data_IF_810075724716
#
_entry.id   IF_810075724716
#
_cell.length_a   1.000
_cell.length_b   1.000
_cell.length_c   1.000
_cell.angle_alpha   90.00
_cell.angle_beta   90.00
_cell.angle_gamma   90.00
#
_symmetry.space_group_name_H-M   'P 1'
#
loop_
_entity.id
_entity.type
_entity.pdbx_description
1 polymer ?
#
# COMPACT_ATOMS: atom_id res chain seq x y z
N UNK A 1 25.64 9.72 5.77
CA UNK A 1 26.91 10.23 6.26
C UNK A 1 28.03 9.46 5.60
N UNK A 2 29.41 9.91 5.56
CA UNK A 2 30.44 8.94 5.03
C UNK A 2 30.99 7.70 6.00
N UNK A 3 30.34 8.21 7.10
CA UNK A 3 30.61 7.27 7.83
C UNK A 3 29.58 5.45 7.87
N UNK A 4 28.39 5.98 7.79
CA UNK A 4 27.53 5.14 7.66
C UNK A 4 27.54 4.29 5.98
N UNK A 5 28.40 5.23 5.13
CA UNK A 5 28.50 4.13 4.02
C UNK A 5 30.11 3.08 4.48
N UNK A 6 31.31 3.93 5.39
CA UNK A 6 32.07 3.07 5.61
C UNK A 6 31.65 1.77 6.23
N UNK A 7 30.79 1.99 7.93
CA UNK A 7 30.23 0.72 8.10
C UNK A 7 29.71 -0.13 7.20
N UNK A 8 28.67 0.15 6.45
CA UNK A 8 28.11 -0.84 6.12
C UNK A 8 28.88 -1.43 4.81
N UNK A 9 30.14 -0.55 4.03
CA UNK A 9 30.79 -1.49 3.35
C UNK A 9 31.69 -2.44 4.06
N UNK A 10 32.23 -2.48 5.14
CA UNK A 10 32.91 -3.07 6.38
C UNK A 10 32.31 -4.12 6.34
N UNK A 11 30.98 -3.46 7.40
CA UNK A 11 30.18 -5.01 7.44
C UNK A 11 29.83 -6.09 6.51
N UNK A 12 29.56 -5.63 5.06
CA UNK A 12 28.99 -6.49 3.99
C UNK A 12 30.80 -7.41 3.39
N UNK A 13 31.44 -6.56 4.12
CA UNK A 13 32.71 -7.05 3.46
C UNK A 13 33.19 -8.53 4.37
N UNK A 14 32.81 -8.31 5.63
CA UNK A 14 33.10 -9.29 6.80
C UNK A 14 32.35 -10.28 6.27
N UNK A 15 30.82 -10.22 6.48
CA UNK A 15 29.60 -11.18 6.00
C UNK A 15 29.82 -11.75 4.70
N UNK A 16 30.43 -10.84 3.67
CA UNK A 16 30.47 -11.33 2.10
C UNK A 16 29.58 -12.61 1.70
N UNK A 17 28.00 -11.87 1.70
CA UNK A 17 27.10 -12.92 1.09
C UNK A 17 27.48 -13.01 0.08
N UNK A 18 27.01 -14.17 -0.40
CA UNK A 18 26.82 -14.18 -2.12
C UNK A 18 25.11 -13.22 -3.10
N UNK A 19 24.49 -13.17 -1.55
CA UNK A 19 23.34 -12.89 -2.59
C UNK A 19 23.09 -11.69 -1.75
N UNK A 20 22.49 -10.15 -1.86
CA UNK A 20 21.74 -9.31 -1.31
C UNK A 20 20.12 -9.08 -1.51
N UNK A 21 19.22 -9.28 -0.95
CA UNK A 21 18.27 -9.11 -0.93
C UNK A 21 17.52 -7.66 -0.08
N UNK A 22 16.70 -7.10 -0.85
CA UNK A 22 15.89 -5.47 0.01
C UNK A 22 15.02 -4.92 -0.42
N UNK A 23 14.71 -4.06 -0.14
CA UNK A 23 13.12 -3.51 -0.56
C UNK A 23 13.83 -1.88 -1.34
N UNK A 24 13.18 -1.41 -2.07
CA UNK A 24 13.57 -0.48 -3.08
C UNK A 24 13.55 0.96 -2.07
N UNK A 25 12.69 1.15 -1.13
CA UNK A 25 12.80 2.24 -0.34
C UNK A 25 14.51 2.25 0.58
N UNK A 26 14.79 0.94 0.79
CA UNK A 26 16.46 0.75 1.32
C UNK A 26 17.52 1.07 0.41
N UNK A 27 17.64 2.16 -0.11
CA UNK A 27 18.98 2.45 -0.86
C UNK A 27 19.94 1.59 -0.56
N UNK A 28 20.30 0.57 0.46
CA UNK A 28 21.84 -0.05 0.59
C UNK A 28 21.34 -1.19 -0.34
N UNK A 29 20.64 -1.65 -1.14
CA UNK A 29 20.67 -3.01 -2.05
C UNK A 29 20.99 -2.06 -3.68
N UNK A 30 21.13 -0.98 -3.76
CA UNK A 30 21.66 -0.79 -5.21
C UNK A 30 23.00 0.13 -4.51
N UNK A 31 23.30 0.32 -3.08
CA UNK A 31 24.77 0.39 -2.57
C UNK A 31 25.64 -0.80 -2.92
N UNK A 32 24.86 -1.84 -2.46
CA UNK A 32 25.30 -3.21 -2.30
C UNK A 32 26.31 -3.69 -3.44
N UNK A 33 24.91 -3.39 -4.77
CA UNK A 33 25.49 -4.03 -6.49
C UNK A 33 26.81 -2.92 -6.75
N UNK A 34 27.30 -1.57 -6.05
CA UNK A 34 27.60 -0.72 -6.78
C UNK A 34 28.71 -0.84 -5.79
N UNK A 35 29.32 -1.34 -4.76
CA UNK A 35 30.81 -1.43 -4.03
C UNK A 35 30.69 -3.21 -4.42
N UNK A 36 30.04 -4.23 -4.33
CA UNK A 36 30.23 -5.75 -4.84
C UNK A 36 29.69 -5.75 -6.42
N UNK A 37 30.26 -5.52 -6.90
CA UNK A 37 29.90 -5.61 -8.35
C UNK A 37 29.68 -6.78 -8.75
N UNK A 38 30.45 -7.84 -8.63
CA UNK A 38 30.08 -9.33 -8.54
C UNK A 38 29.04 -10.39 -7.97
N UNK A 39 28.67 -9.61 -6.72
CA UNK A 39 27.74 -10.19 -5.87
C UNK A 39 26.50 -9.84 -6.28
N UNK A 40 25.11 -10.25 -6.38
CA UNK A 40 24.10 -10.45 -6.71
C UNK A 40 23.28 -9.70 -5.98
N UNK A 41 22.28 -8.90 -5.99
CA UNK A 41 21.83 -7.63 -5.62
C UNK A 41 19.99 -8.10 -6.26
N UNK A 42 19.39 -8.50 -4.99
CA UNK A 42 17.66 -8.63 -5.63
C UNK A 42 17.02 -7.53 -4.63
N UNK A 43 16.23 -6.47 -5.65
CA UNK A 43 15.47 -5.70 -5.09
C UNK A 43 14.29 -6.40 -5.49
N UNK A 44 13.14 -6.10 -4.37
CA UNK A 44 12.20 -6.31 -4.27
C UNK A 44 10.81 -4.77 -3.94
N UNK A 45 9.86 -4.26 -4.77
CA UNK A 45 9.08 -3.29 -4.54
C UNK A 45 8.63 -3.47 -3.13
N UNK A 46 8.51 -2.62 -2.44
CA UNK A 46 7.28 -2.70 -1.11
C UNK A 46 6.02 -1.39 -1.03
N UNK A 47 6.17 -0.71 -1.84
CA UNK A 47 5.35 0.75 -1.84
C UNK A 47 4.70 0.58 -3.40
N UNK A 48 3.62 1.46 -3.78
CA UNK A 48 2.97 2.08 -4.88
C UNK A 48 3.62 3.07 -5.06
N UNK A 49 4.51 2.85 -6.12
CA UNK A 49 5.12 4.03 -6.80
C UNK A 49 3.84 4.96 -7.72
N UNK A 50 4.06 5.97 -7.25
CA UNK A 50 3.22 7.34 -8.14
C UNK A 50 4.13 7.82 -8.79
N UNK A 51 3.89 9.02 -9.62
CA UNK A 51 4.30 9.82 -10.41
C UNK A 51 5.01 10.89 -9.50
N UNK A 52 4.51 11.32 -7.97
CA UNK A 52 4.72 11.75 -6.93
C UNK A 52 6.55 11.52 -6.70
N UNK A 53 6.34 10.30 -6.02
CA UNK A 53 7.26 9.44 -5.36
C UNK A 53 8.54 9.18 -6.90
N UNK A 54 7.88 8.87 -8.01
CA UNK A 54 9.07 8.59 -9.21
C UNK A 54 9.93 9.86 -9.48
N UNK A 55 9.59 11.09 -8.62
CA UNK A 55 10.07 12.54 -8.89
C UNK A 55 11.05 12.54 -7.49
N UNK A 56 10.89 11.89 -6.93
CA UNK A 56 11.76 11.66 -5.69
C UNK A 56 12.52 10.76 -5.82
N UNK A 57 12.88 9.81 -6.19
CA UNK A 57 13.65 8.68 -6.67
C UNK A 57 14.52 9.42 -7.65
N UNK A 58 13.86 10.06 -8.80
CA UNK A 58 14.66 10.63 -10.07
C UNK A 58 15.55 11.83 -9.23
N UNK A 59 15.04 12.72 -8.21
CA UNK A 59 16.22 13.30 -7.89
C UNK A 59 16.90 12.72 -7.11
N UNK A 60 16.39 11.92 -6.48
CA UNK A 60 17.90 10.72 -5.76
C UNK A 60 18.77 10.11 -6.78
N UNK A 61 18.07 9.89 -8.11
CA UNK A 61 19.06 9.78 -9.09
C UNK A 61 20.30 10.38 -9.80
N UNK A 62 19.55 11.29 -9.68
CA UNK A 62 20.06 12.70 -10.31
C UNK A 62 21.00 13.81 -9.46
N UNK A 63 21.00 12.88 -7.97
CA UNK A 63 22.03 13.68 -6.85
C UNK A 63 23.30 12.53 -6.71
N UNK A 64 22.56 11.49 -7.09
CA UNK A 64 23.78 10.43 -7.12
C UNK A 64 24.60 10.09 -8.46
N UNK A 65 25.64 10.38 -8.55
CA UNK A 65 27.34 10.11 -9.58
C UNK A 65 26.49 9.00 -10.16
N UNK A 66 25.70 7.99 -9.75
CA UNK A 66 25.64 6.44 -9.81
C UNK A 66 24.14 6.19 -10.63
N UNK A 67 24.11 5.29 -11.38
CA UNK A 67 22.77 4.90 -11.34
C UNK A 67 22.27 4.01 -10.87
N UNK A 68 20.83 3.49 -10.42
CA UNK A 68 20.49 2.54 -9.58
C UNK A 68 20.38 1.34 -9.91
N UNK A 69 21.29 0.37 -9.50
CA UNK A 69 21.47 -0.82 -10.42
C UNK A 69 21.28 -1.76 -9.06
N UNK A 70 20.45 -3.06 -9.88
CA UNK A 70 20.44 -4.41 -9.36
C UNK A 70 20.21 -5.45 -10.13
N UNK A 71 20.33 -7.18 -10.18
CA UNK A 71 20.75 -7.98 -10.74
C UNK A 71 18.52 -8.37 -11.46
N UNK A 72 18.40 -8.20 -10.04
CA UNK A 72 16.95 -8.39 -9.94
C UNK A 72 15.99 -7.76 -9.44
N UNK A 73 14.50 -7.34 -9.89
CA UNK A 73 13.79 -6.71 -9.16
C UNK A 73 12.54 -6.81 -9.62
N UNK A 74 11.96 -7.25 -8.60
CA UNK A 74 10.54 -8.08 -7.97
C UNK A 74 9.31 -6.83 -7.80
N UNK A 75 8.63 -6.33 -9.31
CA UNK A 75 7.56 -5.25 -8.61
C UNK A 75 6.52 -6.12 -9.29
N UNK A 76 5.26 -4.90 -8.34
CA UNK A 76 4.16 -5.46 -8.12
C UNK A 76 2.96 -5.95 -9.71
N UNK A 77 3.31 -4.74 -10.57
CA UNK A 77 2.63 -5.08 -12.10
C UNK A 77 3.64 -4.65 -13.04
N UNK A 78 3.33 -4.45 -14.41
CA UNK A 78 3.36 -3.51 -15.64
C UNK A 78 3.42 -2.29 -15.77
N UNK A 79 2.77 -1.45 -14.79
CA UNK A 79 2.50 -0.07 -14.58
C UNK A 79 4.23 0.37 -13.55
N UNK A 80 4.17 -0.47 -12.53
CA UNK A 80 5.15 -0.41 -11.56
C UNK A 80 6.66 -0.78 -12.38
N UNK A 81 6.99 -1.48 -12.86
CA UNK A 81 7.75 -1.91 -14.59
C UNK A 81 8.02 -0.30 -15.09
N UNK A 82 7.13 -0.07 -15.78
CA UNK A 82 7.30 1.21 -17.02
C UNK A 82 7.75 2.49 -15.60
N UNK A 83 6.90 2.51 -14.40
CA UNK A 83 7.51 3.80 -13.52
C UNK A 83 8.71 3.49 -13.58
N UNK A 84 9.76 2.32 -13.04
CA UNK A 84 10.90 1.79 -12.26
C UNK A 84 11.71 1.96 -13.26
N UNK A 85 11.61 1.91 -14.63
CA UNK A 85 12.24 1.60 -15.93
C UNK A 85 13.97 2.17 -15.77
N UNK A 86 14.11 3.42 -14.94
CA UNK A 86 15.17 4.02 -15.12
C UNK A 86 16.20 3.18 -13.99
N UNK A 87 15.74 2.34 -13.23
CA UNK A 87 16.48 1.18 -12.23
C UNK A 87 16.91 0.35 -13.61
N UNK A 88 18.71 0.26 -13.49
CA UNK A 88 18.97 -1.05 -14.36
C UNK A 88 19.15 -2.07 -14.04
N UNK A 89 18.11 -2.92 -14.41
CA UNK A 89 17.75 -4.37 -13.37
C UNK A 89 16.83 -5.48 -14.38
N UNK A 90 16.71 -6.72 -14.19
CA UNK A 90 16.06 -8.02 -14.88
C UNK A 90 14.76 -7.49 -13.82
N UNK A 91 13.74 -7.02 -14.56
CA UNK A 91 12.28 -6.86 -13.96
C UNK A 91 11.59 -7.97 -14.10
N UNK A 92 10.99 -8.37 -12.67
CA UNK A 92 10.40 -9.69 -12.66
C UNK A 92 8.70 -9.57 -12.28
N UNK A 93 7.96 -9.27 -12.72
CA UNK A 93 6.86 -9.20 -12.17
C UNK A 93 6.06 -10.04 -11.34
N UNK A 94 5.18 -9.94 -10.00
CA UNK A 94 5.46 -10.75 -8.76
C UNK A 94 4.42 -10.50 -7.73
N UNK A 95 4.15 -9.37 -7.98
CA UNK A 95 3.11 -8.69 -6.89
C UNK A 95 4.21 -8.04 -5.58
N UNK A 96 3.21 -8.07 -4.59
CA UNK A 96 3.84 -7.49 -3.30
C UNK A 96 4.49 -8.23 -2.36
N UNK A 97 5.52 -8.71 -2.77
CA UNK A 97 6.30 -9.62 -1.77
C UNK A 97 5.90 -10.06 -0.87
N UNK A 98 5.39 -8.93 0.22
CA UNK A 98 4.50 -9.18 1.70
C UNK A 98 3.38 -9.67 1.31
N UNK A 99 2.50 -9.22 0.00
CA UNK A 99 1.03 -9.88 0.33
C UNK A 99 1.22 -11.00 -0.22
N UNK A 100 2.33 -11.83 -0.63
CA UNK A 100 2.69 -13.30 -1.28
C UNK A 100 2.64 -14.05 0.10
N UNK A 101 3.41 -13.73 0.99
CA UNK A 101 3.60 -14.07 1.83
C UNK A 101 2.74 -14.86 2.60
N UNK A 102 1.32 -13.70 3.07
CA UNK A 102 0.50 -13.96 4.03
C UNK A 102 -0.28 -14.84 3.86
N UNK A 103 -0.07 -16.10 4.15
CA UNK A 103 -1.46 -16.80 4.05
C UNK A 103 -2.69 -17.19 4.77
N UNK A 104 -3.72 -16.69 4.64
CA UNK A 104 -5.22 -16.22 5.18
C UNK A 104 -6.46 -17.64 5.24
N UNK A 105 -6.91 -17.80 6.09
CA UNK A 105 -8.44 -18.58 5.86
C UNK A 105 -9.36 -17.95 5.32
N UNK A 106 -10.09 -18.69 4.28
CA UNK A 106 -10.95 -18.50 3.42
C UNK A 106 -11.78 -18.70 4.51
N UNK A 107 -12.87 -17.83 4.74
CA UNK A 107 -14.48 -18.03 5.49
C UNK A 107 -15.65 -18.39 4.61
N UNK A 108 -16.82 -19.58 4.51
CA UNK A 108 -17.47 -19.60 3.84
C UNK A 108 -18.57 -18.65 4.37
N UNK A 109 -18.75 -18.77 5.34
CA UNK A 109 -19.39 -17.13 5.98
C UNK A 109 -19.12 -16.10 6.13
N UNK A 110 -18.78 -14.64 6.12
CA UNK A 110 -18.43 -13.67 6.11
C UNK A 110 -19.06 -12.99 7.49
N UNK A 111 -18.36 -12.81 8.48
CA UNK A 111 -18.38 -12.33 9.64
C UNK A 111 -18.97 -10.52 9.44
N UNK A 112 -18.52 -9.90 9.07
CA UNK A 112 -19.20 -8.36 8.42
C UNK A 112 -18.96 -8.59 6.69
N UNK A 113 -20.20 -7.45 6.50
CA UNK A 113 -20.58 -6.88 5.06
C UNK A 113 -18.99 -5.54 4.85
N UNK A 114 -18.88 -4.99 5.66
CA UNK A 114 -18.04 -3.86 5.16
C UNK A 114 -16.69 -3.94 5.97
N UNK A 115 -15.44 -4.03 5.45
CA UNK A 115 -14.05 -3.57 6.26
C UNK A 115 -13.96 -2.22 5.23
N UNK A 116 -13.63 -1.58 6.49
CA UNK A 116 -13.05 0.36 6.31
C UNK A 116 -11.43 -0.33 6.52
N UNK A 117 -10.42 0.13 5.46
CA UNK A 117 -8.85 0.24 5.84
C UNK A 117 -8.32 1.88 6.47
N UNK A 118 -8.14 1.80 7.65
CA UNK A 118 -7.56 2.78 7.79
C UNK A 118 -6.45 3.38 7.64
N UNK A 119 -5.99 4.60 7.03
CA UNK A 119 -4.98 5.76 6.54
C UNK A 119 -4.96 6.69 7.88
N UNK A 120 -5.05 6.78 9.09
CA UNK A 120 -5.18 7.53 9.66
C UNK A 120 -3.63 7.50 10.04
N UNK A 121 -3.32 9.16 10.39
CA UNK A 121 -1.77 9.51 10.34
C UNK A 121 -2.02 10.50 11.56
N UNK A 122 -1.75 10.73 12.33
CA UNK A 122 -1.50 11.62 13.85
C UNK A 122 -0.42 12.85 12.80
N UNK A 123 -0.83 13.96 13.05
CA UNK A 123 0.25 15.56 13.00
C UNK A 123 0.82 15.78 13.31
N UNK A 124 1.16 14.65 14.81
CA UNK A 124 2.45 14.88 15.47
C UNK A 124 3.66 13.91 15.02
N UNK A 125 3.31 12.66 14.78
CA UNK A 125 3.51 12.00 13.98
C UNK A 125 4.97 12.51 12.78
N UNK A 126 3.96 13.29 12.23
CA UNK A 126 4.81 13.35 11.12
C UNK A 126 6.16 14.75 11.26
N UNK A 127 6.03 15.88 12.38
CA UNK A 127 6.74 16.32 12.50
C UNK A 127 8.37 15.65 13.12
N UNK A 128 7.73 14.47 13.78
CA UNK A 128 8.87 13.19 14.38
C UNK A 128 9.52 13.02 13.13
N UNK A 129 8.46 12.88 11.63
CA UNK A 129 9.04 12.47 10.17
C UNK A 129 10.10 13.30 9.84
N UNK A 130 9.52 14.63 9.79
CA UNK A 130 10.35 16.04 9.63
C UNK A 130 11.94 15.69 9.91
N UNK A 131 12.21 15.36 11.15
CA UNK A 131 13.36 15.65 11.88
C UNK A 131 14.08 14.47 11.32
N UNK A 132 13.67 13.06 11.37
CA UNK A 132 14.10 11.69 10.88
C UNK A 132 14.41 11.54 9.31
N UNK A 133 13.66 12.17 8.35
CA UNK A 133 13.63 12.02 6.89
C UNK A 133 14.63 13.11 6.56
N UNK A 134 15.46 13.88 7.21
CA UNK A 134 16.64 15.27 6.73
C UNK A 134 15.42 16.18 5.78
N UNK A 135 14.12 15.91 5.64
CA UNK A 135 13.36 16.46 4.57
C UNK A 135 13.64 18.22 4.99
N UNK A 136 14.48 19.02 4.21
CA UNK A 136 14.84 20.84 4.60
C UNK A 136 14.08 21.43 3.62
N UNK A 137 13.09 21.00 2.70
CA UNK A 137 12.69 21.47 1.97
C UNK A 137 11.24 22.02 1.92
N UNK A 138 10.56 23.38 2.59
CA UNK A 138 9.15 23.61 2.52
C UNK A 138 8.50 23.59 1.48
N UNK A 139 8.86 23.21 0.27
CA UNK A 139 7.42 22.43 -1.13
C UNK A 139 7.37 21.53 -0.68
N UNK A 140 7.98 20.03 -0.08
CA UNK A 140 7.48 18.34 0.26
C UNK A 140 6.73 18.57 1.46
N UNK A 141 7.11 19.70 2.43
CA UNK A 141 6.20 19.78 3.44
C UNK A 141 4.77 20.15 3.63
N UNK A 142 4.94 21.43 2.82
CA UNK A 142 3.64 21.76 2.38
C UNK A 142 2.77 20.83 1.60
N UNK A 143 3.01 19.96 0.58
CA UNK A 143 2.36 18.88 0.00
C UNK A 143 2.11 17.74 0.87
N UNK A 144 3.01 17.15 1.75
CA UNK A 144 2.86 16.20 2.96
C UNK A 144 1.64 16.79 3.30
N UNK A 145 1.56 18.01 4.39
CA UNK A 145 0.49 18.64 5.27
C UNK A 145 -0.74 18.24 4.32
N UNK A 146 -0.70 18.80 2.87
CA UNK A 146 -1.96 18.76 2.52
C UNK A 146 -2.97 17.48 2.09
N UNK A 147 -1.57 16.54 1.69
CA UNK A 147 -1.73 15.26 1.93
C UNK A 147 -2.74 14.42 2.82
N UNK A 148 -2.47 14.94 4.01
CA UNK A 148 -2.68 14.39 4.58
C UNK A 148 -4.15 15.00 5.75
N UNK A 149 -3.86 16.48 5.87
CA UNK A 149 -5.92 17.01 5.88
C UNK A 149 -6.39 16.60 5.27
N UNK A 150 -6.30 16.28 4.12
CA UNK A 150 -6.89 15.38 2.84
C UNK A 150 -7.57 14.21 2.93
N UNK A 151 -6.83 13.45 3.26
CA UNK A 151 -6.96 12.44 3.50
C UNK A 151 -7.64 12.06 4.65
N UNK A 152 -7.71 12.61 6.18
CA UNK A 152 -8.68 12.96 6.98
C UNK A 152 -9.92 13.12 6.49
N UNK A 153 -10.06 14.09 5.64
CA UNK A 153 -11.54 14.84 5.11
C UNK A 153 -12.04 13.51 4.29
N UNK A 154 -11.51 12.51 3.56
CA UNK A 154 -12.11 11.79 2.60
C UNK A 154 -12.18 10.43 3.70
N UNK A 155 -10.98 10.36 4.26
CA UNK A 155 -11.93 9.17 5.70
C UNK A 155 -13.17 9.43 6.48
N UNK A 156 -13.32 11.11 6.68
CA UNK A 156 -14.49 11.46 7.41
C UNK A 156 -15.87 11.06 6.31
N UNK A 157 -15.52 11.57 5.12
CA UNK A 157 -16.97 11.22 4.39
C UNK A 157 -16.91 9.67 4.22
N UNK A 158 -15.87 8.94 4.11
CA UNK A 158 -16.13 7.58 3.82
C UNK A 158 -17.23 7.21 5.13
N UNK A 159 -16.26 7.74 6.64
CA UNK A 159 -16.94 6.52 7.35
C UNK A 159 -18.38 6.95 7.85
N UNK A 160 -18.79 8.60 7.52
CA UNK A 160 -20.07 8.77 7.34
C UNK A 160 -21.20 8.15 6.62
N UNK A 161 -20.77 7.83 5.27
CA UNK A 161 -21.55 7.35 4.70
C UNK A 161 -21.36 5.83 5.03
N UNK A 162 -20.67 5.03 5.87
CA UNK A 162 -20.73 4.05 6.01
C UNK A 162 -21.66 4.22 7.44
N UNK A 163 -21.62 5.17 8.50
CA UNK A 163 -22.66 5.08 9.42
C UNK A 163 -23.87 5.20 8.77
N UNK A 164 -24.18 6.08 8.01
CA UNK A 164 -25.94 6.06 7.23
C UNK A 164 -26.22 4.98 6.79
N UNK A 165 -25.18 3.67 6.21
CA UNK A 165 -25.39 2.85 5.29
C UNK A 165 -25.71 1.31 6.48
N UNK A 166 -24.80 1.56 7.69
CA UNK A 166 -25.11 0.88 8.71
C UNK A 166 -26.45 0.89 9.37
N UNK A 167 -27.46 1.56 9.57
CA UNK A 167 -28.47 2.28 10.20
C UNK A 167 -29.42 1.87 9.39
N UNK A 168 -29.83 1.92 7.78
CA UNK A 168 -30.18 1.75 6.76
C UNK A 168 -30.51 0.45 6.71
N UNK A 169 -29.21 -0.17 6.88
CA UNK A 169 -29.31 -2.00 5.94
C UNK A 169 -29.00 -2.82 7.05
N UNK A 170 -29.04 -2.11 8.40
CA UNK A 170 -28.82 -3.17 9.36
C UNK A 170 -26.86 -4.19 9.25
N UNK A 171 -25.44 -3.16 8.36
CA UNK A 171 -24.86 -3.95 8.08
C UNK A 171 -24.22 -3.83 9.11
N UNK A 172 -22.87 -4.66 9.10
CA UNK A 172 -21.86 -4.93 9.99
C UNK A 172 -20.58 -4.54 9.39
N UNK A 173 -19.97 -3.35 10.24
CA UNK A 173 -18.67 -2.66 10.04
C UNK A 173 -17.34 -3.18 10.68
N UNK A 174 -16.68 -3.34 10.06
CA UNK A 174 -15.32 -3.56 10.92
C UNK A 174 -14.12 -2.83 10.39
N UNK A 175 -13.12 -1.96 11.16
CA UNK A 175 -12.52 -1.42 10.90
C UNK A 175 -11.13 -2.19 10.51
N UNK A 176 -9.90 -1.49 9.75
CA UNK A 176 -8.73 -2.36 9.92
C UNK A 176 -7.75 -1.01 10.36
N UNK A 177 -7.12 -0.97 11.44
CA UNK A 177 -6.62 0.20 12.07
C UNK A 177 -5.76 0.65 11.83
N UNK A 178 -5.11 1.67 11.00
CA UNK A 178 -3.77 2.37 10.82
C UNK A 178 -2.33 1.93 11.84
N UNK A 179 -2.73 2.05 13.70
CA UNK A 179 -1.93 2.10 14.49
C UNK A 179 -1.67 0.55 14.70
N UNK A 180 -2.81 -0.63 14.25
CA UNK A 180 -2.97 -2.12 14.64
C UNK A 180 -1.63 -2.87 14.19
N UNK A 181 -0.46 -2.27 14.92
CA UNK A 181 1.04 -3.12 15.26
C UNK A 181 0.64 -3.62 16.36
N UNK A 182 0.75 -4.89 16.61
CA UNK A 182 0.49 -5.65 17.79
C UNK A 182 1.31 -4.94 19.01
N UNK A 183 2.14 -4.57 18.80
CA UNK A 183 2.76 -3.56 20.19
C UNK A 183 2.81 -2.65 20.56
N UNK A 184 1.52 -2.00 20.05
CA UNK A 184 1.53 -0.45 20.61
C UNK A 184 0.07 -0.32 21.07
N UNK A 185 -0.70 -0.86 22.09
CA UNK A 185 -1.79 -0.63 22.40
C UNK A 185 -2.14 0.60 23.16
N UNK A 186 -0.79 1.38 23.49
CA UNK A 186 -0.31 2.33 24.16
C UNK A 186 0.20 3.71 23.21
N UNK A 187 -0.38 3.66 22.38
CA UNK A 187 0.73 4.92 21.56
C UNK A 187 -0.45 5.99 21.76
N UNK A 188 0.31 7.41 21.76
CA UNK A 188 -0.75 8.33 21.14
C UNK A 188 -1.31 8.29 19.85
N UNK A 189 -0.55 7.80 19.11
CA UNK A 189 -1.46 7.45 17.66
C UNK A 189 -2.22 6.59 17.44
N UNK A 190 -3.03 5.30 18.42
CA UNK A 190 -4.01 4.97 18.51
C UNK A 190 -5.06 5.17 19.01
N UNK A 191 -4.69 5.92 19.72
CA UNK A 191 -5.95 6.71 21.05
C UNK A 191 -6.58 8.10 20.20
N UNK A 192 -5.86 9.32 19.12
CA UNK A 192 -5.91 9.26 18.18
C UNK A 192 -6.69 9.04 17.11
N UNK A 193 -6.37 8.37 16.40
CA UNK A 193 -7.39 7.64 15.53
C UNK A 193 -8.56 7.12 15.99
N UNK A 194 -8.51 6.33 17.38
CA UNK A 194 -9.75 5.85 18.11
C UNK A 194 -10.93 6.92 18.22
N UNK A 195 -9.97 7.95 18.53
CA UNK A 195 -11.01 9.33 18.92
C UNK A 195 -11.73 10.02 17.48
N UNK A 196 -10.89 10.14 16.37
CA UNK A 196 -11.58 10.33 14.89
C UNK A 196 -12.25 9.27 14.34
N UNK A 197 -12.52 7.65 14.99
CA UNK A 197 -13.04 7.00 14.28
C UNK A 197 -14.52 6.93 14.96
N UNK A 198 -14.54 6.89 16.34
CA UNK A 198 -15.93 7.99 17.03
C UNK A 198 -16.10 9.02 16.73
N UNK A 199 -15.88 10.07 16.34
CA UNK A 199 -16.23 11.54 15.89
C UNK A 199 -16.93 11.18 14.11
N UNK A 200 -16.82 10.04 13.69
CA UNK A 200 -17.03 9.74 11.90
C UNK A 200 -17.97 8.74 12.00
N UNK A 201 -18.34 7.50 13.18
CA UNK A 201 -19.11 6.63 12.59
C UNK A 201 -19.59 6.17 14.32
N UNK A 202 -21.03 6.13 14.30
CA UNK A 202 -21.39 5.84 16.06
C UNK A 202 -20.71 3.99 16.32
N UNK A 203 -20.86 3.16 15.57
CA UNK A 203 -20.45 1.36 15.47
C UNK A 203 -19.73 1.06 14.83
N UNK A 204 -18.62 0.24 14.98
CA UNK A 204 -18.03 -0.46 14.39
C UNK A 204 -17.35 -1.63 15.34
N UNK A 205 -16.55 -2.70 14.61
CA UNK A 205 -15.71 -3.72 15.27
C UNK A 205 -14.58 -3.36 14.94
N UNK A 206 -13.62 -4.00 15.75
CA UNK A 206 -11.72 -4.02 15.39
C UNK A 206 -11.52 -5.65 16.20
N UNK A 207 -11.34 -6.36 15.38
CA UNK A 207 -10.01 -7.89 15.90
C UNK A 207 -8.54 -7.75 15.83
N UNK A 208 -8.25 -8.47 16.88
CA UNK A 208 -6.66 -8.24 17.23
C UNK A 208 -6.21 -9.52 15.98
N UNK A 209 -6.36 -9.03 14.93
CA UNK A 209 -6.17 -9.95 13.78
C UNK A 209 -5.55 -9.45 12.73
N UNK A 210 -4.46 -10.13 11.91
CA UNK A 210 -4.20 -9.09 10.60
C UNK A 210 -5.06 -8.62 9.42
N UNK A 211 -5.02 -7.45 8.89
CA UNK A 211 -6.08 -6.50 7.91
C UNK A 211 -6.04 -7.45 6.81
N UNK A 212 -5.10 -8.66 6.48
CA UNK A 212 -5.42 -9.44 5.03
C UNK A 212 -6.67 -10.50 5.91
N UNK A 213 -6.54 -10.90 6.82
CA UNK A 213 -7.76 -11.99 7.49
C UNK A 213 -9.03 -11.22 8.13
N UNK A 214 -8.50 -10.11 8.12
CA UNK A 214 -10.06 -9.28 8.33
C UNK A 214 -10.79 -9.33 7.26
N UNK A 215 -10.22 -8.24 6.24
CA UNK A 215 -10.35 -8.89 4.77
C UNK A 215 -10.95 -10.10 4.23
N UNK A 216 -10.70 -11.19 4.56
CA UNK A 216 -11.29 -12.43 4.30
C UNK A 216 -12.37 -12.67 4.83
N UNK A 217 -12.17 -11.87 6.34
CA UNK A 217 -13.86 -12.06 7.36
C UNK A 217 -14.82 -11.31 6.30
N UNK A 218 -14.32 -10.45 5.82
CA UNK A 218 -15.40 -9.04 5.33
C UNK A 218 -16.15 -9.74 3.84
N UNK A 219 -16.69 -9.38 3.18
CA UNK A 219 -17.64 -9.10 1.93
C UNK A 219 -16.81 -8.50 0.83
N UNK A 220 -16.86 -6.89 1.79
CA UNK A 220 -15.90 -6.29 0.89
C UNK A 220 -14.93 -5.37 1.59
N UNK A 221 -13.69 -4.82 1.21
CA UNK A 221 -13.40 -3.41 1.27
C UNK A 221 -13.28 -2.42 0.89
N UNK A 222 -13.26 -1.28 1.80
CA UNK A 222 -13.56 -0.04 1.47
C UNK A 222 -12.20 0.89 2.03
N UNK A 223 -11.19 1.80 1.37
CA UNK A 223 -10.23 2.16 1.02
C UNK A 223 -10.53 3.86 1.14
N UNK A 224 -9.17 4.57 0.79
CA UNK A 224 -9.01 6.03 0.11
C UNK A 224 -8.05 5.69 -0.69
N UNK A 225 -6.56 5.26 -0.12
CA UNK A 225 -5.53 5.18 -1.25
C UNK A 225 -4.37 4.21 -0.45
N UNK A 226 -5.01 2.75 0.43
CA UNK A 226 -3.98 2.28 1.04
C UNK A 226 -3.59 1.35 -0.14
N UNK A 227 -2.08 0.68 0.10
CA UNK A 227 -1.75 -0.23 -0.58
C UNK A 227 -2.01 -1.36 -0.74
N UNK A 228 -2.55 -1.80 0.73
CA UNK A 228 -3.30 -3.23 1.32
C UNK A 228 -4.66 -3.02 0.39
N UNK A 229 -4.85 -2.17 -0.25
CA UNK A 229 -6.49 -2.25 -0.61
C UNK A 229 -6.12 -2.67 -2.63
N UNK A 230 -5.03 -2.54 -2.88
CA UNK A 230 -4.44 -3.34 -3.90
C UNK A 230 -4.44 -4.82 -4.18
N UNK A 231 -3.61 -4.87 -2.98
CA UNK A 231 -2.78 -6.46 -2.59
C UNK A 231 -4.07 -7.37 -2.35
N UNK A 232 -5.30 -6.65 -1.82
CA UNK A 232 -6.68 -7.47 -1.79
C UNK A 232 -7.22 -7.40 -2.96
N UNK A 233 -7.36 -6.73 -4.15
CA UNK A 233 -7.43 -6.48 -5.39
C UNK A 233 -6.88 -7.95 -6.20
N UNK A 234 -5.67 -8.12 -6.10
CA UNK A 234 -4.40 -8.81 -6.20
C UNK A 234 -5.49 -10.37 -5.82
N UNK A 235 -5.76 -10.42 -4.55
CA UNK A 235 -6.19 -11.50 -4.04
C UNK A 235 -7.78 -11.62 -4.87
N UNK A 236 -8.26 -11.12 -5.48
CA UNK A 236 -9.75 -11.24 -6.15
C UNK A 236 -10.38 -10.53 -4.76
N UNK A 237 -10.24 -10.28 -3.92
CA UNK A 237 -11.24 -9.85 -2.94
C UNK A 237 -11.97 -8.86 -3.62
N UNK A 238 -12.99 -8.22 -3.17
CA UNK A 238 -13.84 -6.73 -3.95
C UNK A 238 -13.02 -5.66 -2.57
N UNK A 239 -13.19 -5.06 -3.31
CA UNK A 239 -12.14 -3.31 -2.74
C UNK A 239 -13.05 -2.12 -4.04
N UNK A 240 -13.39 -1.49 -2.81
CA UNK A 240 -13.55 0.04 -3.38
C UNK A 240 -12.96 1.00 -2.76
N UNK A 241 -12.25 1.71 -4.30
CA UNK A 241 -11.38 3.24 -3.50
C UNK A 241 -12.22 4.40 -3.52
N UNK A 242 -12.06 5.31 -2.36
CA UNK A 242 -13.01 6.10 -2.53
C UNK A 242 -12.21 7.35 -2.93
N UNK A 243 -12.55 8.39 -3.29
CA UNK A 243 -12.12 9.83 -3.59
C UNK A 243 -12.84 11.29 -3.12
N UNK A 244 -13.17 11.98 -2.39
CA UNK A 244 -13.71 13.05 -2.35
C UNK A 244 -13.83 13.65 -3.45
N UNK A 245 -13.16 14.26 -4.00
CA UNK A 245 -12.92 14.94 -5.01
C UNK A 245 -11.80 14.97 -6.04
N UNK A 246 -12.27 15.47 -7.06
CA UNK A 246 -11.15 15.91 -8.12
C UNK A 246 -9.32 15.92 -7.73
N UNK A 247 -8.71 15.07 -7.26
CA UNK A 247 -7.48 15.80 -6.50
C UNK A 247 -6.49 15.55 -7.47
N UNK A 248 -6.05 16.70 -8.40
CA UNK A 248 -5.26 16.48 -9.65
C UNK A 248 -3.68 16.04 -8.78
N UNK A 249 -3.13 16.12 -7.69
CA UNK A 249 -2.18 14.89 -8.13
C UNK A 249 -2.47 13.58 -8.01
N UNK A 250 -3.88 13.17 -7.91
CA UNK A 250 -3.66 11.82 -7.53
C UNK A 250 -4.45 11.15 -8.34
N UNK A 251 -5.24 11.80 -9.48
CA UNK A 251 -6.29 11.57 -10.81
C UNK A 251 -5.48 10.44 -11.18
N UNK A 252 -6.30 9.62 -11.43
CA UNK A 252 -6.04 8.38 -12.36
C UNK A 252 -4.93 7.66 -12.99
N UNK A 253 -3.74 8.53 -12.27
CA UNK A 253 -2.29 7.64 -12.34
C UNK A 253 -2.17 6.85 -11.15
N UNK A 254 -2.64 6.50 -9.86
CA UNK A 254 -2.45 6.09 -8.72
C UNK A 254 -3.17 4.56 -9.58
N UNK A 255 -4.33 4.32 -9.66
CA UNK A 255 -4.38 3.13 -10.70
C UNK A 255 -4.96 2.95 -11.97
N UNK A 256 -4.07 1.93 -12.39
CA UNK A 256 -4.62 2.21 -13.84
C UNK A 256 -6.54 1.67 -14.45
N UNK A 257 -6.94 2.51 -14.94
CA UNK A 257 -8.40 3.21 -14.84
C UNK A 257 -9.17 3.31 -13.75
N UNK A 258 -8.85 4.12 -13.16
CA UNK A 258 -10.03 4.88 -12.28
C UNK A 258 -10.98 5.45 -12.37
N UNK A 259 -11.88 4.16 -12.76
CA UNK A 259 -13.55 3.72 -13.09
C UNK A 259 -13.52 2.61 -12.80
N UNK A 260 -15.32 2.98 -13.03
CA UNK A 260 -16.09 1.47 -12.93
C UNK A 260 -16.80 0.94 -11.29
N UNK A 261 -16.59 -0.41 -11.11
CA UNK A 261 -17.18 -0.87 -9.64
C UNK A 261 -16.42 -0.74 -8.74
N UNK A 262 -15.32 -0.76 -8.91
CA UNK A 262 -13.84 -0.60 -7.39
C UNK A 262 -13.61 0.78 -7.18
N UNK A 263 -14.38 1.83 -7.75
CA UNK A 263 -13.73 3.39 -8.20
C UNK A 263 -14.72 4.40 -7.71
N UNK A 264 -14.73 5.13 -6.87
CA UNK A 264 -15.55 6.07 -6.58
C UNK A 264 -15.22 7.32 -6.47
N UNK A 265 -15.29 8.89 -7.22
CA UNK A 265 -14.97 9.96 -6.88
C UNK A 265 -16.05 10.95 -7.08
N UNK A 266 -16.15 11.68 -5.82
CA UNK A 266 -17.25 12.99 -5.69
C UNK A 266 -17.89 12.47 -4.36
N UNK A 267 -18.64 13.39 -3.87
CA UNK A 267 -19.16 14.16 -2.73
C UNK A 267 -20.35 13.91 -2.57
N UNK A 268 -20.90 12.99 -3.39
CA UNK A 268 -22.43 12.51 -3.04
C UNK A 268 -22.24 11.50 -2.31
N UNK A 269 -23.23 11.54 -1.09
CA UNK A 269 -22.97 10.37 -0.17
C UNK A 269 -24.30 9.30 -0.59
N UNK A 270 -24.69 9.47 -1.31
CA UNK A 270 -26.12 8.92 -1.61
C UNK A 270 -25.71 8.30 -2.64
N UNK A 271 -24.60 8.35 -3.71
CA UNK A 271 -23.98 7.95 -4.64
C UNK A 271 -23.16 7.26 -4.58
N UNK A 272 -22.52 7.02 -3.46
CA UNK A 272 -21.54 6.28 -2.47
C UNK A 272 -21.97 5.23 -1.84
N UNK A 273 -23.53 5.49 -0.99
CA UNK A 273 -23.64 4.37 -0.86
C UNK A 273 -24.65 3.46 -1.51
N UNK A 274 -24.91 3.90 -2.57
CA UNK A 274 -25.81 2.54 -3.93
C UNK A 274 -24.38 1.78 -3.86
N UNK A 275 -23.18 2.82 -5.04
CA UNK A 275 -22.38 1.95 -5.18
C UNK A 275 -21.94 1.43 -4.33
N UNK A 276 -21.45 1.24 -3.34
CA UNK A 276 -21.41 0.42 -1.88
C UNK A 276 -22.00 -0.65 -1.50
N UNK A 277 -23.82 -0.48 -2.08
CA UNK A 277 -24.18 -1.54 -1.86
C UNK A 277 -24.43 -2.74 -3.19
N UNK A 278 -24.10 -1.94 -4.00
CA UNK A 278 -24.25 -2.64 -5.54
C UNK A 278 -22.98 -3.78 -5.50
N UNK A 279 -21.61 -3.04 -4.88
CA UNK A 279 -20.49 -3.65 -5.00
C UNK A 279 -20.80 -5.26 -3.66
N UNK A 280 -21.41 -4.91 -2.44
CA UNK A 280 -22.30 -5.95 -1.71
C UNK A 280 -22.73 -7.27 -2.69
N UNK A 281 -23.73 -6.49 -3.37
CA UNK A 281 -24.36 -7.46 -3.61
C UNK A 281 -23.60 -8.95 -4.95
N UNK A 282 -22.75 -7.99 -5.78
CA UNK A 282 -22.10 -8.46 -6.38
C UNK A 282 -21.34 -9.90 -6.30
N UNK A 283 -21.72 -10.69 -7.05
CA UNK A 283 -21.42 -12.61 -6.89
C UNK A 283 -19.44 -11.95 -7.36
N UNK A 284 -19.08 -13.25 -6.68
CA UNK A 284 -17.47 -13.28 -7.13
C UNK A 284 -17.12 -13.63 -8.39
N UNK A 285 -18.37 -14.69 -9.11
CA UNK A 285 -17.94 -14.72 -10.59
C UNK A 285 -17.84 -13.35 -11.38
N UNK A 286 -19.25 -12.41 -10.96
CA UNK A 286 -19.12 -11.38 -11.76
C UNK A 286 -18.01 -10.28 -11.08
N UNK A 287 -18.05 -10.55 -10.22
CA UNK A 287 -16.47 -9.52 -9.94
C UNK A 287 -14.96 -9.81 -10.40
N UNK A 288 -14.78 -11.64 -10.33
CA UNK A 288 -13.43 -11.84 -11.25
C UNK A 288 -13.74 -11.76 -12.36
N UNK A 289 -14.71 -11.85 -13.22
CA UNK A 289 -14.72 -11.70 -14.61
C UNK A 289 -14.29 -9.91 -14.68
N UNK A 290 -14.85 -9.31 -14.31
CA UNK A 290 -15.35 -7.28 -13.94
C UNK A 290 -13.10 -7.55 -14.19
N UNK A 291 -12.88 -7.83 -12.73
CA UNK A 291 -11.44 -7.49 -12.91
C UNK A 291 -10.37 -7.83 -14.02
N UNK A 292 -10.79 -9.41 -14.70
CA UNK A 292 -10.01 -9.72 -15.61
C UNK A 292 -10.31 -9.21 -16.98
N UNK A 293 -11.79 -8.83 -17.04
CA UNK A 293 -11.65 -7.93 -18.76
C UNK A 293 -11.33 -6.48 -18.23
N UNK A 294 -11.08 -5.91 -16.96
CA UNK A 294 -10.69 -4.78 -17.37
C UNK A 294 -9.15 -4.70 -16.66
N UNK A 295 -9.04 -5.58 -17.02
CA UNK A 295 -6.84 -6.05 -16.82
C UNK A 295 -6.65 -5.08 -14.93
N UNK A 296 -7.38 -5.17 -14.54
CA UNK A 296 -6.97 -4.44 -13.00
C UNK A 296 -6.60 -5.34 -12.18
N UNK A 297 -5.02 -5.83 -12.14
CA UNK A 297 -4.26 -7.05 -11.72
C UNK A 297 -3.30 -6.10 -11.16
N UNK A 298 -3.02 -6.36 -10.13
CA UNK A 298 -1.77 -6.56 -9.12
C UNK A 298 -1.09 -8.12 -9.31
N UNK A 299 0.07 -8.75 -10.22
CA UNK A 299 -0.03 -9.82 -10.23
C UNK A 299 -0.07 -10.30 -8.59
N UNK A 300 -0.17 -11.47 -8.44
CA UNK A 300 -0.40 -12.39 -6.91
C UNK A 300 0.35 -13.72 -7.33
N UNK A 301 1.77 -13.63 -6.45
CA UNK A 301 2.42 -15.06 -6.58
C UNK A 301 2.56 -15.47 -4.90
N UNK A 302 1.54 -16.66 -5.04
CA UNK A 302 1.15 -16.86 -3.17
C UNK A 302 2.28 -17.73 -3.07
N UNK A 303 3.01 -17.26 -2.17
CA UNK A 303 3.67 -18.07 -1.32
C UNK A 303 5.29 -17.80 -1.51
N UNK A 304 5.60 -16.42 -3.20
CA UNK A 304 6.21 -16.00 -3.56
C UNK A 304 7.47 -16.88 -4.42
N UNK A 305 6.77 -17.78 -4.96
CA UNK A 305 7.37 -18.82 -5.75
C UNK A 305 8.15 -18.67 -6.58
N UNK A 306 7.87 -17.46 -7.25
CA UNK A 306 9.20 -16.90 -8.40
C UNK A 306 10.40 -16.28 -7.79
N UNK A 307 10.18 -15.78 -6.59
CA UNK A 307 11.54 -15.04 -5.91
C UNK A 307 12.59 -16.52 -5.01
N UNK A 308 11.12 -17.31 -4.89
CA UNK A 308 12.14 -18.85 -4.10
C UNK A 308 12.85 -19.37 -5.16
N UNK A 309 12.07 -19.56 -6.56
CA UNK A 309 13.22 -20.26 -7.49
C UNK A 309 13.86 -19.61 -8.01
N UNK A 310 13.93 -18.13 -7.91
CA UNK A 310 15.25 -17.57 -8.15
C UNK A 310 16.31 -17.49 -6.91
N UNK A 311 15.83 -17.55 -5.94
CA UNK A 311 16.89 -17.82 -4.83
C UNK A 311 17.81 -19.28 -4.88
N UNK A 312 16.81 -20.05 -4.89
CA UNK A 312 17.27 -21.32 -5.20
C UNK A 312 18.55 -21.68 -6.31
N UNK A 313 17.99 -21.12 -7.20
CA UNK A 313 18.77 -21.60 -8.69
C UNK A 313 20.01 -20.39 -8.60
N UNK A 314 20.48 -19.67 -8.26
CA UNK A 314 21.18 -18.62 -7.09
C UNK A 314 22.49 -19.13 -6.66
N UNK A 315 22.01 -20.22 -5.81
CA UNK A 315 22.74 -20.92 -4.49
C UNK A 315 23.39 -21.62 -5.02
#
# INVERSE_FOLDING_TARGET
SKLNNIYFYETIKIISPKIALGNEINMNIFKFKKFFPEKIAIAYQCVQWSNLLKGSLKRYVKNSKYPLTCDYFFVYDQNSKKLLNFVKSKFIISGSVRNNEIITKKRRMKKYDIMFISEYRDKIGREKLKYESGINKVNDLKLSHILISQSLIFQSFILRALNEIQKENNLKVCIALASNRAEKKDNVDSKNEEKFLKENIEEYHTEPISSYQLAENSKISITFMSTLGKELLSRNHKVMFVLYSKFKFINGKYLPNSSGKYWYEGKNINQLKKKILNLIKTNEKKWSSYLNKKNIGYSYDKGNKKLKKLILKLC
#
